data_IF_108398856757
#
_entry.id   IF_108398856757
#
_cell.length_a   1.000
_cell.length_b   1.000
_cell.length_c   1.000
_cell.angle_alpha   90.00
_cell.angle_beta   90.00
_cell.angle_gamma   90.00
#
_symmetry.space_group_name_H-M   'P 1'
#
loop_
_entity.id
_entity.type
_entity.pdbx_description
1 polymer ?
#
# COMPACT_ATOMS: atom_id res chain seq x y z
N UNK A 1 19.49 5.95 -21.49
CA UNK A 1 18.19 5.77 -20.75
C UNK A 1 18.22 7.22 -20.27
N UNK A 2 17.02 7.95 -20.28
CA UNK A 2 16.82 8.95 -19.42
C UNK A 2 15.92 8.08 -17.89
N UNK A 3 16.52 8.71 -16.99
CA UNK A 3 15.90 8.62 -15.87
C UNK A 3 14.49 9.36 -15.86
N UNK A 4 12.93 8.70 -15.84
CA UNK A 4 11.99 9.20 -15.38
C UNK A 4 10.73 8.53 -14.76
N UNK A 5 10.22 9.64 -14.14
CA UNK A 5 9.24 9.66 -12.90
C UNK A 5 7.95 8.78 -13.78
N UNK A 6 7.87 7.24 -13.08
CA UNK A 6 6.46 7.13 -13.39
C UNK A 6 5.46 6.92 -12.68
N UNK A 7 5.46 7.66 -11.41
CA UNK A 7 4.29 7.86 -10.39
C UNK A 7 4.80 8.46 -9.19
N UNK A 8 4.71 9.87 -9.10
CA UNK A 8 4.88 10.64 -7.72
C UNK A 8 4.24 9.94 -6.91
N UNK A 9 4.35 9.58 -5.37
CA UNK A 9 3.84 8.80 -4.35
C UNK A 9 3.17 10.25 -4.00
N UNK A 10 1.80 10.37 -3.89
CA UNK A 10 0.46 10.83 -3.31
C UNK A 10 0.70 12.02 -2.21
N UNK A 11 0.96 13.14 -1.90
CA UNK A 11 1.05 13.73 -0.74
C UNK A 11 2.41 13.61 -0.52
N UNK A 12 3.47 13.56 -1.07
CA UNK A 12 5.10 13.51 -1.32
C UNK A 12 5.41 15.09 -1.40
N UNK A 13 6.54 15.43 -1.12
CA UNK A 13 7.46 16.73 -1.51
C UNK A 13 7.18 17.17 -2.77
N UNK A 14 7.84 15.89 -3.94
CA UNK A 14 7.98 16.01 -5.16
C UNK A 14 6.51 16.21 -5.59
N UNK A 15 5.50 15.27 -5.16
CA UNK A 15 4.41 15.39 -5.54
C UNK A 15 3.76 17.15 -5.21
N UNK A 16 3.77 17.31 -4.47
CA UNK A 16 3.57 18.59 -3.86
C UNK A 16 4.38 19.97 -4.58
N UNK A 17 5.75 19.52 -5.19
CA UNK A 17 6.14 20.19 -6.31
C UNK A 17 5.58 20.85 -7.51
N UNK A 18 4.77 19.83 -7.82
CA UNK A 18 4.62 19.42 -9.11
C UNK A 18 5.35 18.88 -9.96
N UNK A 19 5.63 17.90 -9.28
CA UNK A 19 6.39 17.23 -9.94
C UNK A 19 4.94 15.85 -10.50
N UNK A 20 5.49 15.60 -11.73
CA UNK A 20 3.95 14.42 -12.00
C UNK A 20 4.88 12.94 -13.26
N UNK A 21 3.91 12.20 -12.96
CA UNK A 21 4.09 10.94 -14.21
C UNK A 21 4.90 11.76 -15.63
N UNK A 22 5.63 10.92 -16.30
CA UNK A 22 6.41 11.06 -17.46
C UNK A 22 7.52 12.49 -16.94
N UNK A 23 7.71 12.89 -16.25
CA UNK A 23 8.94 13.87 -16.32
C UNK A 23 9.91 13.75 -16.20
N UNK A 24 11.05 13.60 -16.57
CA UNK A 24 12.20 13.30 -16.86
C UNK A 24 13.04 14.16 -15.84
N UNK A 25 14.14 13.37 -15.33
CA UNK A 25 15.12 14.06 -14.24
C UNK A 25 15.86 13.99 -14.74
N UNK A 26 16.76 15.15 -15.25
CA UNK A 26 17.89 15.56 -15.66
C UNK A 26 18.99 15.69 -15.33
N UNK A 27 18.86 16.48 -13.48
CA UNK A 27 20.08 16.46 -12.96
C UNK A 27 19.78 16.06 -11.60
N UNK A 28 20.46 15.90 -10.72
CA UNK A 28 20.07 15.73 -9.04
C UNK A 28 21.58 16.29 -8.39
N UNK A 29 20.66 17.79 -7.78
CA UNK A 29 22.01 18.73 -7.37
C UNK A 29 23.12 19.37 -7.88
N UNK A 30 22.51 19.37 -9.06
CA UNK A 30 23.36 19.92 -10.54
C UNK A 30 24.25 18.93 -10.88
N UNK A 31 24.27 17.71 -10.79
CA UNK A 31 24.80 16.38 -11.45
C UNK A 31 23.77 16.00 -12.65
N UNK A 32 24.63 15.38 -13.32
CA UNK A 32 23.88 15.01 -14.52
C UNK A 32 23.18 13.15 -14.45
N UNK A 33 21.99 12.94 -14.75
CA UNK A 33 21.63 12.21 -14.32
C UNK A 33 21.46 10.64 -15.33
N UNK A 34 22.68 10.82 -16.67
CA UNK A 34 23.02 10.40 -18.03
C UNK A 34 23.68 9.23 -17.45
N UNK A 35 23.27 8.04 -17.86
CA UNK A 35 24.14 6.85 -17.29
C UNK A 35 24.11 6.29 -15.76
N UNK A 36 23.55 7.37 -15.25
CA UNK A 36 23.53 6.70 -13.69
C UNK A 36 22.61 5.47 -13.60
N UNK A 37 22.62 4.50 -12.67
CA UNK A 37 21.87 3.19 -12.16
C UNK A 37 21.15 3.93 -11.61
N UNK A 38 19.40 3.30 -11.48
CA UNK A 38 18.15 3.25 -10.77
C UNK A 38 18.81 3.50 -9.38
N UNK A 39 19.95 2.66 -8.32
CA UNK A 39 20.16 2.83 -7.65
C UNK A 39 20.77 4.01 -7.09
N UNK A 40 21.37 4.13 -7.81
CA UNK A 40 22.50 5.77 -7.62
C UNK A 40 21.44 6.77 -7.64
N UNK A 41 20.46 6.85 -8.58
CA UNK A 41 19.81 8.36 -8.52
C UNK A 41 19.13 8.13 -7.38
N UNK A 42 18.72 7.03 -7.06
CA UNK A 42 17.89 6.98 -5.66
C UNK A 42 18.73 7.13 -4.27
N UNK A 43 19.43 6.76 -4.54
CA UNK A 43 20.38 7.34 -3.38
C UNK A 43 20.83 8.70 -2.96
N UNK A 44 20.94 9.33 -4.06
CA UNK A 44 20.90 11.17 -4.35
C UNK A 44 19.61 11.73 -4.20
N UNK A 45 18.60 11.32 -4.61
CA UNK A 45 17.54 11.88 -4.41
C UNK A 45 17.09 11.20 -3.07
N UNK A 46 17.46 10.61 -2.23
CA UNK A 46 17.03 9.98 -0.59
C UNK A 46 17.99 11.31 -0.03
N UNK A 47 17.67 11.18 1.22
CA UNK A 47 18.27 11.76 2.35
C UNK A 47 17.35 12.15 3.79
N UNK A 48 18.05 12.72 4.57
CA UNK A 48 18.07 12.84 6.06
C UNK A 48 16.58 14.20 5.49
N UNK A 49 15.44 13.94 6.43
CA UNK A 49 14.12 14.40 6.42
C UNK A 49 14.55 15.82 6.59
N UNK A 50 14.02 17.11 6.72
CA UNK A 50 13.98 18.83 6.44
C UNK A 50 15.51 19.17 5.62
N UNK A 51 16.34 18.50 4.46
CA UNK A 51 17.48 18.52 3.57
C UNK A 51 16.41 18.79 2.74
N UNK A 52 17.29 19.44 1.78
CA UNK A 52 16.63 20.10 0.49
C UNK A 52 17.47 19.08 -0.74
N UNK A 53 16.92 19.29 -1.83
CA UNK A 53 17.67 18.70 -2.94
C UNK A 53 16.72 19.07 -4.29
N UNK A 54 17.73 19.32 -5.24
CA UNK A 54 17.53 20.29 -6.41
C UNK A 54 17.20 19.05 -7.39
N UNK A 55 16.09 19.31 -8.07
CA UNK A 55 16.18 18.10 -8.96
C UNK A 55 15.73 18.96 -10.68
N UNK A 56 16.48 18.91 -11.59
CA UNK A 56 16.61 19.26 -12.52
C UNK A 56 15.55 18.46 -13.31
N UNK A 57 14.26 19.48 -13.72
CA UNK A 57 13.26 18.12 -14.14
C UNK A 57 12.47 18.99 -15.73
N UNK A 58 12.60 17.83 -16.21
CA UNK A 58 12.11 18.53 -18.16
C UNK A 58 11.05 17.70 -18.20
N UNK A 59 9.69 18.84 -18.85
CA UNK A 59 8.50 18.42 -18.64
C UNK A 59 8.13 17.81 -20.19
N UNK A 60 7.60 16.28 -20.28
CA UNK A 60 7.61 15.46 -21.56
C UNK A 60 7.11 16.11 -22.45
N UNK A 61 5.64 17.42 -21.83
CA UNK A 61 4.60 17.77 -23.39
C UNK A 61 5.49 19.14 -23.99
N UNK A 62 6.15 19.98 -22.98
CA UNK A 62 6.62 21.39 -23.51
C UNK A 62 8.08 21.37 -23.83
N UNK A 63 8.67 20.08 -23.13
CA UNK A 63 10.30 20.78 -23.64
C UNK A 63 10.69 21.37 -22.51
N UNK A 64 9.99 22.29 -21.53
CA UNK A 64 10.57 22.90 -20.65
C UNK A 64 11.43 22.42 -19.51
N UNK A 65 12.43 22.86 -19.40
CA UNK A 65 13.36 22.59 -18.26
C UNK A 65 13.57 23.54 -17.39
N UNK A 66 13.10 23.16 -15.97
CA UNK A 66 13.34 23.97 -14.85
C UNK A 66 13.66 22.93 -13.48
N UNK A 67 14.53 24.10 -12.58
CA UNK A 67 14.99 23.28 -11.17
C UNK A 67 13.94 23.59 -10.10
N UNK A 68 13.28 22.19 -9.21
CA UNK A 68 12.68 22.16 -8.84
C UNK A 68 13.01 21.35 -7.14
N UNK A 69 13.20 22.89 -6.35
CA UNK A 69 13.65 22.61 -5.09
C UNK A 69 12.85 21.86 -4.12
N UNK A 70 13.09 20.37 -3.37
CA UNK A 70 12.44 19.93 -2.79
C UNK A 70 13.11 19.49 -1.16
N UNK A 71 12.74 19.92 -0.45
CA UNK A 71 12.87 19.52 0.69
C UNK A 71 12.10 18.08 1.22
N UNK A 72 13.32 17.12 2.00
CA UNK A 72 12.84 16.02 1.84
C UNK A 72 11.87 15.86 2.96
N UNK A 73 11.10 14.69 3.68
CA UNK A 73 10.53 14.43 4.52
C UNK A 73 9.94 12.99 4.82
N UNK A 74 9.61 12.55 5.60
CA UNK A 74 9.28 11.35 5.91
C UNK A 74 8.10 11.18 4.91
N UNK A 75 7.83 10.46 3.96
CA UNK A 75 6.89 9.54 2.99
C UNK A 75 6.41 8.61 3.88
N UNK A 76 5.30 8.56 4.42
CA UNK A 76 4.36 7.28 4.78
C UNK A 76 3.76 6.60 3.08
N UNK A 77 4.00 5.52 2.88
CA UNK A 77 3.08 5.01 2.02
C UNK A 77 1.96 4.25 2.83
N UNK A 78 0.86 4.97 2.52
CA UNK A 78 -0.77 3.78 2.95
C UNK A 78 -0.58 2.73 2.37
N UNK A 79 -0.95 1.75 3.22
CA UNK A 79 -0.92 0.56 2.90
C UNK A 79 -2.71 0.08 2.09
N UNK A 80 -3.31 1.40 2.13
CA UNK A 80 -4.80 1.49 1.84
C UNK A 80 -4.69 2.88 0.77
N UNK A 81 -4.17 3.22 -0.11
CA UNK A 81 -4.31 4.27 -1.21
C UNK A 81 -5.62 4.64 -1.23
N UNK A 82 -6.35 3.91 -1.33
CA UNK A 82 -7.93 4.40 -1.60
C UNK A 82 -9.00 3.47 -1.02
N UNK A 83 -9.89 4.69 -0.50
CA UNK A 83 -11.12 3.66 -0.58
C UNK A 83 -12.48 4.88 -0.96
N UNK A 84 -13.53 3.87 -1.36
CA UNK A 84 -15.09 5.13 -1.52
C UNK A 84 -16.06 3.85 -1.62
N UNK A 85 -17.24 4.85 -1.55
CA UNK A 85 -18.45 4.10 -2.06
C UNK A 85 -18.34 4.03 -3.57
N UNK A 86 -18.60 2.61 -3.88
CA UNK A 86 -18.91 2.54 -5.49
C UNK A 86 -20.39 2.98 -5.91
N UNK A 87 -21.28 2.71 -5.11
CA UNK A 87 -22.66 2.63 -5.25
C UNK A 87 -23.24 3.25 -3.73
N UNK A 88 -24.61 3.12 -3.57
CA UNK A 88 -25.46 3.35 -2.02
C UNK A 88 -25.23 2.67 -1.14
N UNK A 89 -24.95 1.13 -1.38
CA UNK A 89 -24.42 0.23 -0.53
C UNK A 89 -23.30 -0.79 -0.46
N UNK A 90 -22.43 -0.49 -1.28
CA UNK A 90 -21.41 -0.96 -1.88
C UNK A 90 -19.89 0.18 -1.57
N UNK A 91 -19.43 -0.62 -0.54
CA UNK A 91 -17.60 -0.11 -0.33
C UNK A 91 -16.89 -0.67 -1.02
N UNK A 92 -15.58 -0.29 -1.34
CA UNK A 92 -14.38 -0.50 -2.36
C UNK A 92 -13.01 -0.20 -0.93
N UNK A 93 -12.48 -0.93 -0.91
CA UNK A 93 -11.04 -0.33 -0.57
C UNK A 93 -10.26 -1.14 -1.10
N UNK A 94 -8.85 -0.65 -1.70
CA UNK A 94 -7.66 -1.08 -1.77
C UNK A 94 -6.57 -1.31 -1.08
N UNK A 95 -6.19 -2.48 -1.05
CA UNK A 95 -5.06 -2.77 0.06
C UNK A 95 -3.28 -3.33 -1.07
N UNK A 96 -2.60 -2.10 -0.98
CA UNK A 96 -1.48 -2.63 -1.98
C UNK A 96 -0.54 -3.22 -1.19
N UNK A 97 -0.12 -3.58 0.13
CA UNK A 97 0.85 -4.17 0.87
C UNK A 97 0.31 -4.44 2.66
N UNK A 98 1.00 -5.03 3.23
CA UNK A 98 0.69 -5.67 4.57
C UNK A 98 1.62 -5.14 5.46
N UNK A 99 1.55 -3.93 6.06
CA UNK A 99 2.67 -3.31 7.05
C UNK A 99 2.09 -3.55 8.33
N UNK A 100 2.84 -2.90 9.29
CA UNK A 100 2.41 -2.59 10.56
C UNK A 100 1.23 -1.87 10.94
N UNK A 101 1.07 -0.76 9.55
CA UNK A 101 -0.16 0.00 9.76
C UNK A 101 -1.64 -0.81 8.89
N UNK A 102 -1.58 -1.55 8.05
CA UNK A 102 -1.85 -2.42 7.49
C UNK A 102 -3.51 -2.57 8.36
N UNK A 103 -3.97 -3.08 9.05
CA UNK A 103 -5.00 -3.85 9.65
C UNK A 103 -5.57 -2.31 10.54
N UNK A 104 -4.99 -1.24 11.27
CA UNK A 104 -5.33 0.30 11.63
C UNK A 104 -5.89 0.81 10.37
N UNK A 105 -5.11 1.08 9.55
CA UNK A 105 -5.62 1.54 8.20
C UNK A 105 -7.17 1.03 7.46
N UNK A 106 -6.99 -0.69 6.98
CA UNK A 106 -8.17 -1.33 6.76
C UNK A 106 -9.88 -0.62 7.66
N UNK A 107 -9.37 -1.13 9.32
CA UNK A 107 -10.51 -0.49 10.13
C UNK A 107 -11.36 0.86 10.14
N UNK A 108 -10.04 1.64 9.66
CA UNK A 108 -10.43 3.51 9.84
C UNK A 108 -11.32 3.48 8.39
N UNK A 109 -10.76 2.98 7.27
CA UNK A 109 -11.46 2.83 6.17
C UNK A 109 -12.73 1.84 6.07
N UNK A 110 -13.15 0.86 6.51
CA UNK A 110 -14.20 -0.08 6.68
C UNK A 110 -14.87 0.99 7.67
N UNK A 111 -14.46 1.36 8.70
CA UNK A 111 -15.83 2.28 9.56
C UNK A 111 -16.52 3.41 8.93
N UNK A 112 -15.64 4.14 7.93
CA UNK A 112 -15.77 5.38 6.82
C UNK A 112 -16.82 4.62 6.32
N UNK A 113 -16.46 3.62 5.12
CA UNK A 113 -17.56 2.99 4.38
C UNK A 113 -18.76 2.77 4.89
N UNK A 114 -19.07 1.82 6.45
CA UNK A 114 -19.83 2.01 7.51
C UNK A 114 -20.89 3.14 7.52
N UNK A 115 -20.10 4.13 7.95
CA UNK A 115 -21.16 5.54 8.56
C UNK A 115 -21.12 5.80 6.90
N UNK A 116 -20.92 5.70 5.80
CA UNK A 116 -21.50 6.25 4.66
C UNK A 116 -22.45 5.29 3.84
N UNK A 117 -22.96 4.54 4.56
CA UNK A 117 -24.07 3.70 4.13
C UNK A 117 -24.13 2.08 3.50
N UNK A 118 -22.70 1.81 3.58
CA UNK A 118 -21.94 0.55 3.07
C UNK A 118 -23.05 -0.80 3.98
N UNK A 119 -23.22 -1.79 3.42
CA UNK A 119 -23.39 -3.13 3.92
C UNK A 119 -22.96 -3.57 3.34
N UNK A 120 -22.16 -3.83 2.11
CA UNK A 120 -21.36 -4.75 1.47
C UNK A 120 -19.95 -3.84 1.31
N UNK A 121 -18.57 -4.93 1.24
CA UNK A 121 -17.52 -4.04 1.14
C UNK A 121 -16.74 -5.12 0.37
N UNK A 122 -15.94 -4.53 -0.59
CA UNK A 122 -15.11 -5.26 -1.60
C UNK A 122 -13.54 -4.78 -1.41
N UNK A 123 -12.96 -5.53 -1.02
CA UNK A 123 -11.86 -5.61 -0.77
C UNK A 123 -10.71 -6.04 -1.76
N UNK A 124 -9.91 -5.12 -1.96
CA UNK A 124 -9.13 -6.01 -3.52
C UNK A 124 -7.68 -5.71 -3.54
N UNK A 125 -7.31 -7.01 -3.30
CA UNK A 125 -6.03 -7.45 -3.18
C UNK A 125 -5.26 -7.80 -4.28
N UNK A 126 -5.50 -7.46 -5.63
CA UNK A 126 -4.83 -7.43 -7.11
C UNK A 126 -3.34 -7.17 -7.14
N UNK A 127 -2.73 -7.32 -7.01
CA UNK A 127 -1.07 -7.18 -7.25
C UNK A 127 -0.51 -6.83 -6.30
N UNK A 128 -0.97 -7.28 -4.95
CA UNK A 128 -0.71 -6.90 -3.65
C UNK A 128 0.29 -8.33 -3.36
N UNK A 129 1.47 -7.90 -3.83
CA UNK A 129 2.43 -9.01 -3.40
C UNK A 129 2.53 -9.80 -1.71
N UNK A 130 1.83 -9.00 -0.72
CA UNK A 130 2.17 -9.36 0.49
C UNK A 130 2.44 -8.66 1.45
N UNK A 131 3.45 -9.02 2.66
CA UNK A 131 3.63 -8.35 3.54
C UNK A 131 3.83 -9.18 4.52
N UNK A 132 3.99 -8.50 6.08
CA UNK A 132 3.88 -8.70 7.42
C UNK A 132 2.71 -10.19 7.54
N UNK A 133 3.03 -10.79 7.89
CA UNK A 133 1.80 -12.05 8.56
C UNK A 133 1.20 -11.59 9.60
N UNK A 134 1.64 -11.17 10.66
CA UNK A 134 0.70 -10.43 11.83
C UNK A 134 -0.03 -9.30 11.25
N UNK A 135 0.34 -8.67 10.33
CA UNK A 135 -0.40 -7.66 9.66
C UNK A 135 -2.15 -8.53 8.90
N UNK A 136 -1.91 -9.81 8.24
CA UNK A 136 -3.13 -10.17 8.15
C UNK A 136 -3.37 -11.37 8.64
N UNK A 137 -2.98 -11.45 9.80
CA UNK A 137 -4.03 -11.80 11.30
C UNK A 137 -3.97 -11.18 11.73
N UNK A 138 -4.08 -9.92 11.81
CA UNK A 138 -4.79 -8.55 12.52
C UNK A 138 -5.90 -8.16 11.82
N UNK A 139 -5.70 -7.86 10.78
CA UNK A 139 -6.65 -7.61 9.70
C UNK A 139 -7.84 -8.77 9.72
N UNK A 140 -7.62 -9.75 10.01
CA UNK A 140 -8.62 -10.89 9.99
C UNK A 140 -8.92 -11.14 11.07
N UNK A 141 -8.58 -10.91 12.42
CA UNK A 141 -9.04 -10.53 13.83
C UNK A 141 -9.69 -9.13 13.95
N UNK A 142 -9.94 -8.25 13.18
CA UNK A 142 -10.80 -7.30 13.10
C UNK A 142 -12.40 -8.12 12.30
N UNK A 143 -12.14 -8.68 11.83
CA UNK A 143 -13.38 -9.16 10.34
C UNK A 143 -14.07 -10.12 10.94
N UNK A 144 -13.33 -11.19 11.38
CA UNK A 144 -14.44 -12.63 12.08
C UNK A 144 -14.04 -12.83 13.35
N UNK A 145 -15.12 -13.54 13.88
CA UNK A 145 -15.32 -13.89 15.37
C UNK A 145 -14.68 -14.67 16.08
N UNK A 146 -14.08 -14.37 16.99
CA UNK A 146 -12.92 -15.04 18.20
C UNK A 146 -13.12 -16.20 18.54
N UNK A 147 -11.84 -16.80 18.17
CA UNK A 147 -11.27 -18.16 18.09
C UNK A 147 -11.45 -19.37 17.00
N UNK A 148 -11.43 -18.69 16.10
CA UNK A 148 -11.53 -19.08 14.95
C UNK A 148 -9.58 -19.15 14.43
N UNK A 149 -9.98 -20.66 13.64
CA UNK A 149 -7.96 -21.11 13.14
C UNK A 149 -7.64 -20.03 12.07
N UNK A 150 -7.25 -19.37 12.26
CA UNK A 150 -6.72 -18.67 10.17
C UNK A 150 -5.59 -19.48 9.59
N UNK A 151 -4.65 -19.90 10.48
CA UNK A 151 -3.39 -20.46 9.52
C UNK A 151 -2.50 -21.39 10.58
N UNK A 152 -1.90 -22.28 10.21
CA UNK A 152 -0.84 -22.90 10.77
C UNK A 152 0.66 -23.05 9.80
N UNK A 153 1.36 -23.38 10.53
CA UNK A 153 3.39 -23.15 10.20
C UNK A 153 3.73 -24.19 10.34
N UNK A 154 4.06 -25.11 9.36
CA UNK A 154 4.28 -26.42 10.01
C UNK A 154 6.61 -25.95 9.58
N UNK A 155 6.89 -26.19 10.44
CA UNK A 155 8.64 -27.02 10.04
C UNK A 155 8.98 -27.87 9.21
N UNK A 156 10.12 -27.79 8.65
CA UNK A 156 10.27 -29.30 7.45
C UNK A 156 10.35 -30.44 8.52
N UNK A 157 10.40 -30.42 9.29
CA UNK A 157 10.93 -32.05 10.15
C UNK A 157 9.61 -32.40 11.12
N UNK A 158 8.67 -31.73 10.93
CA UNK A 158 6.99 -31.81 12.03
C UNK A 158 6.70 -31.00 13.23
N UNK A 159 8.02 -30.64 13.51
CA UNK A 159 8.61 -30.97 14.91
C UNK A 159 7.95 -28.82 15.72
N UNK A 160 7.79 -28.57 14.69
CA UNK A 160 7.32 -26.62 14.68
C UNK A 160 6.21 -26.40 14.09
N UNK A 161 4.86 -27.11 14.82
CA UNK A 161 3.26 -25.95 14.65
C UNK A 161 3.48 -25.05 15.28
N UNK A 162 2.92 -23.88 14.80
CA UNK A 162 2.44 -22.76 15.30
C UNK A 162 1.01 -22.45 14.67
N UNK A 163 -0.54 -22.47 15.66
CA UNK A 163 -1.35 -22.41 15.14
C UNK A 163 -1.72 -20.56 15.10
N UNK A 164 -2.49 -19.99 14.54
CA UNK A 164 -2.77 -18.95 14.44
C UNK A 164 -4.15 -18.65 14.67
N UNK A 165 -4.81 -17.91 15.38
CA UNK A 165 -6.24 -17.84 15.72
C UNK A 165 -6.52 -16.21 15.94
N UNK A 166 -8.28 -16.20 15.76
CA UNK A 166 -8.32 -14.78 16.43
C UNK A 166 -8.47 -14.77 17.54
N UNK A 167 -8.14 -13.73 18.08
CA UNK A 167 -7.88 -13.50 19.70
C UNK A 167 -9.10 -12.70 20.09
N UNK A 168 -9.71 -11.89 19.01
CA UNK A 168 -10.42 -10.51 20.06
C UNK A 168 -12.30 -11.09 19.15
N UNK A 169 -12.95 -9.97 19.68
CA UNK A 169 -14.52 -10.12 18.72
C UNK A 169 -14.32 -9.37 17.90
N UNK A 170 -14.84 -9.63 16.39
CA UNK A 170 -15.00 -9.37 15.15
C UNK A 170 -15.16 -7.33 15.81
N UNK A 171 -14.63 -6.80 15.14
CA UNK A 171 -14.70 -5.39 15.33
C UNK A 171 -16.06 -4.86 14.15
N UNK A 172 -15.96 -5.44 12.84
CA UNK A 172 -17.08 -5.11 11.69
C UNK A 172 -17.98 -6.38 12.10
N UNK A 173 -19.25 -5.59 12.09
CA UNK A 173 -20.48 -6.64 12.22
C UNK A 173 -20.53 -7.77 11.05
N UNK A 174 -21.21 -8.98 11.40
CA UNK A 174 -21.40 -10.13 10.60
C UNK A 174 -21.96 -10.16 9.78
N UNK A 175 -23.52 -8.74 10.14
CA UNK A 175 -23.65 -8.17 8.52
C UNK A 175 -23.59 -7.82 7.94
N UNK A 176 -21.63 -7.43 7.43
CA UNK A 176 -21.05 -6.91 6.13
C UNK A 176 -20.91 -8.17 5.28
N UNK A 177 -21.92 -7.71 4.32
CA UNK A 177 -21.07 -8.72 3.75
C UNK A 177 -19.66 -8.30 2.59
N UNK A 178 -18.95 -9.22 2.50
CA UNK A 178 -18.08 -9.39 2.15
C UNK A 178 -17.05 -9.76 0.68
N UNK A 179 -16.48 -9.55 -0.42
CA UNK A 179 -15.96 -9.99 -1.70
C UNK A 179 -14.37 -9.76 -1.69
N UNK A 180 -13.32 -10.44 -1.91
CA UNK A 180 -12.29 -10.08 -2.40
C UNK A 180 -11.96 -10.17 -3.41
N UNK A 181 -11.31 -9.19 -4.30
CA UNK A 181 -10.54 -9.24 -5.74
C UNK A 181 -8.98 -9.68 -5.33
N UNK A 182 -8.80 -10.88 -5.80
CA UNK A 182 -7.51 -11.44 -6.07
C UNK A 182 -6.81 -11.20 -7.73
N UNK A 183 -5.38 -11.72 -7.99
CA UNK A 183 -5.25 -11.71 -9.06
C UNK A 183 -4.00 -12.60 -9.12
N UNK A 184 -3.16 -12.81 -10.64
CA UNK A 184 -1.93 -13.87 -10.40
C UNK A 184 -0.81 -13.17 -9.79
N UNK A 185 -1.15 -12.11 -9.51
CA UNK A 185 0.19 -11.12 -8.16
C UNK A 185 -0.12 -10.98 -6.74
N UNK A 186 -0.88 -11.54 -6.63
CA UNK A 186 -1.82 -11.19 -5.12
C UNK A 186 -0.39 -12.53 -4.41
N UNK A 187 -0.18 -12.52 -3.67
CA UNK A 187 0.99 -13.81 -3.13
C UNK A 187 0.79 -13.23 -1.55
N UNK A 188 1.06 -14.62 -0.71
CA UNK A 188 1.72 -15.01 0.37
C UNK A 188 0.84 -13.92 1.60
N UNK A 189 0.87 -12.96 2.36
CA UNK A 189 -0.19 -12.41 3.06
C UNK A 189 -1.76 -12.17 2.16
N UNK A 190 -1.62 -11.77 1.26
CA UNK A 190 -3.15 -11.60 0.20
C UNK A 190 -3.71 -12.65 0.18
N UNK A 191 -2.87 -14.26 -0.09
CA UNK A 191 -3.57 -15.17 -0.46
C UNK A 191 -4.01 -15.78 1.22
N UNK A 192 -3.53 -15.49 2.55
CA UNK A 192 -3.64 -16.29 3.79
C UNK A 192 -5.50 -15.73 3.80
N UNK A 193 -5.07 -14.01 3.69
CA UNK A 193 -6.85 -13.37 3.80
C UNK A 193 -7.45 -13.55 3.27
N UNK A 194 -7.21 -13.55 1.62
CA UNK A 194 -8.42 -14.46 0.52
C UNK A 194 -9.04 -15.85 1.03
N UNK A 195 -7.79 -16.28 1.27
CA UNK A 195 -8.31 -17.71 1.65
C UNK A 195 -8.78 -18.23 2.70
N UNK A 196 -8.75 -17.53 4.03
CA UNK A 196 -9.30 -17.33 5.35
C UNK A 196 -10.42 -16.96 4.86
N UNK A 197 -11.18 -15.37 4.41
CA UNK A 197 -12.41 -14.79 4.39
C UNK A 197 -13.08 -15.78 3.43
N UNK A 198 -12.55 -16.45 2.42
CA UNK A 198 -13.33 -17.60 1.61
C UNK A 198 -13.76 -18.80 2.32
N UNK A 199 -13.10 -19.56 3.64
CA UNK A 199 -13.61 -20.93 4.38
C UNK A 199 -14.50 -20.28 5.62
N UNK A 200 -14.48 -18.80 5.75
CA UNK A 200 -15.78 -18.39 6.88
C UNK A 200 -16.75 -17.51 6.14
#
# INVERSE_FOLDING_TARGET
DQLTVVNPIEGSPASRSGIYTGDAIMNIDGEPTAGLELKDATSKIRGRAGTEVILTIKKPNTGEVQDYSIIRDVITIKDIPFYGMVNNDVGYLRITNFSVNTANETKDAIISLMQDGASNVIIDLRDNPGGLLSSSLDLLDLILPKNLELVSTKGRAGKSIKNYKTLNNALIPETINMAVLINGASASASEIVAGVLQDY
#
